data_IF_468997045552
#
_entry.id   IF_468997045552
#
_cell.length_a   1.000
_cell.length_b   1.000
_cell.length_c   1.000
_cell.angle_alpha   90.00
_cell.angle_beta   90.00
_cell.angle_gamma   90.00
#
_symmetry.space_group_name_H-M   'P 1'
#
loop_
_entity.id
_entity.type
_entity.pdbx_description
1 polymer ?
#
# COMPACT_ATOMS: atom_id res chain seq x y z
N UNK A 1 12.61 44.10 21.52
CA UNK A 1 13.07 42.98 22.45
C UNK A 1 11.42 42.04 22.64
N UNK A 2 11.27 41.47 21.96
CA UNK A 2 11.94 39.62 21.80
C UNK A 2 11.15 39.31 20.56
N UNK A 3 11.90 38.55 19.40
CA UNK A 3 10.91 37.76 18.21
C UNK A 3 10.91 36.16 19.07
N UNK A 4 9.20 35.49 18.41
CA UNK A 4 9.75 34.43 18.42
C UNK A 4 9.03 33.72 17.32
N UNK A 5 9.35 32.94 16.15
CA UNK A 5 9.09 32.44 15.16
C UNK A 5 7.83 31.62 15.37
N UNK A 6 6.93 31.68 14.68
CA UNK A 6 5.49 30.85 14.23
C UNK A 6 6.12 30.06 13.49
N UNK A 7 5.47 28.22 14.14
CA UNK A 7 6.44 27.26 13.66
C UNK A 7 6.10 26.82 12.96
N UNK A 8 7.38 26.03 12.28
CA UNK A 8 6.73 25.81 10.60
C UNK A 8 5.99 24.38 11.20
N UNK A 9 4.88 24.53 10.05
CA UNK A 9 3.88 23.71 10.23
C UNK A 9 4.35 22.63 9.48
N UNK A 10 4.98 22.00 9.96
CA UNK A 10 5.56 20.42 9.21
C UNK A 10 4.51 19.92 8.09
N UNK A 11 4.93 19.25 7.03
CA UNK A 11 4.25 18.18 6.55
C UNK A 11 3.54 17.46 7.28
N UNK A 12 2.65 16.76 7.16
CA UNK A 12 1.96 16.11 8.32
C UNK A 12 2.32 14.92 8.49
N UNK A 13 2.06 14.57 9.84
CA UNK A 13 2.29 13.12 10.73
C UNK A 13 2.38 11.52 9.84
N UNK A 14 2.08 12.10 8.64
CA UNK A 14 1.95 10.71 7.18
C UNK A 14 3.06 10.07 7.16
N UNK A 15 4.18 10.52 6.93
CA UNK A 15 5.45 10.44 6.70
C UNK A 15 6.33 9.29 7.44
N UNK A 16 6.40 9.60 8.60
CA UNK A 16 6.80 9.06 9.57
C UNK A 16 6.21 7.37 9.49
N UNK A 17 5.28 6.93 8.96
CA UNK A 17 4.53 5.85 9.28
C UNK A 17 4.70 4.72 8.26
N UNK A 18 5.55 5.23 7.04
CA UNK A 18 5.76 4.42 6.07
C UNK A 18 7.34 4.35 6.44
N UNK A 19 7.77 4.52 7.32
CA UNK A 19 9.24 4.24 6.90
C UNK A 19 9.62 3.11 8.32
N UNK A 20 9.20 1.80 7.49
CA UNK A 20 9.44 0.77 8.19
C UNK A 20 10.97 0.86 8.08
N UNK A 21 11.89 0.47 9.36
CA UNK A 21 13.30 -0.18 10.01
C UNK A 21 12.82 -1.62 10.03
N UNK A 22 13.67 -2.39 9.10
CA UNK A 22 13.08 -3.86 9.21
C UNK A 22 13.85 -4.76 9.77
N UNK A 23 14.85 -4.43 10.84
CA UNK A 23 16.18 -4.81 11.52
C UNK A 23 15.76 -5.87 12.58
N UNK A 24 14.55 -5.63 13.70
CA UNK A 24 15.34 -6.30 15.00
C UNK A 24 14.07 -5.96 15.95
N UNK A 25 12.67 -5.94 15.84
CA UNK A 25 11.86 -6.19 16.23
C UNK A 25 10.76 -7.17 16.68
N UNK A 26 10.41 -8.12 17.27
CA UNK A 26 9.11 -8.98 17.50
C UNK A 26 8.14 -8.43 17.00
N UNK A 27 7.81 -7.13 17.61
CA UNK A 27 6.34 -6.52 17.32
C UNK A 27 6.37 -6.43 15.62
N UNK A 28 7.36 -7.08 15.09
CA UNK A 28 6.70 -7.27 13.54
C UNK A 28 5.44 -8.23 13.12
N UNK A 29 5.34 -9.05 14.26
CA UNK A 29 3.97 -9.83 14.01
C UNK A 29 3.13 -9.12 14.67
N UNK A 30 3.02 -8.49 15.09
CA UNK A 30 1.85 -7.21 15.80
C UNK A 30 1.65 -6.52 15.26
N UNK A 31 2.24 -5.94 13.89
CA UNK A 31 2.21 -5.38 12.89
C UNK A 31 1.44 -5.93 11.92
N UNK A 32 1.38 -7.46 11.53
CA UNK A 32 0.65 -8.16 10.58
C UNK A 32 -0.95 -8.56 11.86
N UNK A 33 -0.73 -8.47 12.94
CA UNK A 33 -2.29 -8.48 13.79
C UNK A 33 -2.73 -6.82 13.83
N UNK A 34 -2.18 -6.27 13.46
CA UNK A 34 -2.60 -4.72 13.77
C UNK A 34 -3.36 -4.26 12.78
N UNK A 35 -2.99 -4.99 11.23
CA UNK A 35 -3.35 -4.93 9.99
C UNK A 35 -4.96 -5.25 9.95
N UNK A 36 -5.91 -5.85 10.42
CA UNK A 36 -7.23 -5.91 10.76
C UNK A 36 -7.53 -5.17 11.26
N UNK A 37 -7.32 -3.71 12.18
CA UNK A 37 -8.04 -2.65 12.64
C UNK A 37 -7.49 -1.36 11.55
N UNK A 38 -7.11 -1.22 10.42
CA UNK A 38 -6.73 -0.22 9.36
C UNK A 38 -5.83 -0.09 8.37
N UNK A 39 -6.69 -1.07 7.38
CA UNK A 39 -6.93 -0.80 6.07
C UNK A 39 -5.99 -1.75 5.14
N UNK A 40 -5.15 -2.41 5.27
CA UNK A 40 -4.42 -3.13 4.28
C UNK A 40 -4.85 -4.34 5.02
N UNK A 41 -4.74 -5.29 4.14
CA UNK A 41 -4.92 -7.10 4.49
C UNK A 41 -3.88 -7.72 3.37
N UNK A 42 -3.54 -8.83 4.09
CA UNK A 42 -2.45 -10.04 2.79
C UNK A 42 -3.62 -10.92 2.30
N UNK A 43 -4.39 -11.07 1.31
CA UNK A 43 -5.46 -11.76 0.59
C UNK A 43 -4.69 -12.48 -0.49
N UNK A 44 -4.95 -13.64 -0.62
CA UNK A 44 -4.69 -14.97 -1.77
C UNK A 44 -5.23 -14.20 -2.98
N UNK A 45 -4.36 -14.01 -4.01
CA UNK A 45 -4.62 -14.02 -5.23
C UNK A 45 -5.65 -14.70 -5.64
N UNK A 46 -5.65 -15.72 -5.61
CA UNK A 46 -6.70 -16.44 -6.08
C UNK A 46 -8.22 -16.16 -5.46
N UNK A 47 -8.29 -15.44 -4.40
CA UNK A 47 -9.41 -14.72 -4.06
C UNK A 47 -10.27 -13.30 -4.79
N UNK A 48 -8.84 -12.86 -5.38
CA UNK A 48 -9.79 -11.86 -5.89
C UNK A 48 -9.71 -11.98 -7.70
N UNK A 49 -10.90 -11.47 -8.14
CA UNK A 49 -11.77 -11.49 -9.19
C UNK A 49 -11.60 -9.63 -10.16
N UNK A 50 -11.63 -9.98 -11.29
CA UNK A 50 -11.59 -8.49 -11.62
C UNK A 50 -13.47 -8.06 -11.43
N UNK A 51 -13.04 -6.90 -11.31
CA UNK A 51 -14.46 -5.96 -11.27
C UNK A 51 -15.04 -6.11 -12.36
N UNK A 52 -16.08 -6.66 -12.99
CA UNK A 52 -17.04 -6.61 -14.45
C UNK A 52 -17.37 -5.31 -14.47
N UNK A 53 -17.47 -3.93 -13.99
CA UNK A 53 -17.62 -3.18 -14.22
C UNK A 53 -16.62 -2.10 -14.72
N UNK A 54 -15.76 -2.74 -15.10
CA UNK A 54 -14.26 -1.61 -15.36
C UNK A 54 -14.09 -1.59 -16.56
N UNK A 55 -13.95 0.06 -16.32
CA UNK A 55 -14.08 0.68 -17.44
C UNK A 55 -12.90 0.69 -18.45
N UNK A 56 -11.71 0.12 -18.16
CA UNK A 56 -10.51 -0.10 -18.64
C UNK A 56 -10.26 -1.77 -19.10
N UNK A 57 -10.39 -1.64 -19.89
CA UNK A 57 -10.41 -3.76 -20.65
C UNK A 57 -9.46 -4.00 -21.47
N UNK A 58 -8.32 -2.41 -22.54
CA UNK A 58 -7.31 -2.58 -23.09
C UNK A 58 -6.43 -2.06 -22.13
N UNK A 59 -4.67 -3.13 -22.65
CA UNK A 59 -3.88 -2.78 -21.94
C UNK A 59 -2.93 -3.09 -23.00
N UNK A 60 -1.66 -2.61 -22.75
CA UNK A 60 -0.41 -3.20 -24.13
C UNK A 60 0.33 -4.14 -23.33
N UNK A 61 0.26 -4.72 -24.05
CA UNK A 61 1.03 -6.19 -23.90
C UNK A 61 2.59 -6.21 -23.45
N UNK A 62 3.24 -5.32 -24.09
CA UNK A 62 5.08 -5.25 -23.35
C UNK A 62 4.47 -4.16 -22.48
N UNK A 63 3.39 -3.21 -22.21
CA UNK A 63 3.39 -2.48 -20.86
C UNK A 63 2.95 -3.35 -19.56
N UNK A 64 2.24 -4.43 -19.49
CA UNK A 64 1.88 -5.39 -18.75
C UNK A 64 2.92 -6.09 -18.55
N UNK A 65 4.23 -6.78 -19.59
CA UNK A 65 4.62 -7.64 -19.05
C UNK A 65 6.13 -6.82 -18.49
N UNK A 66 6.27 -5.60 -18.42
CA UNK A 66 7.05 -4.77 -17.91
C UNK A 66 6.74 -4.41 -16.90
N UNK A 67 5.42 -4.61 -16.23
CA UNK A 67 5.02 -4.20 -15.23
C UNK A 67 5.14 -5.54 -14.49
N UNK A 68 4.79 -6.49 -15.04
CA UNK A 68 4.93 -7.67 -14.03
C UNK A 68 6.36 -8.42 -13.55
N UNK A 69 7.09 -7.86 -14.62
CA UNK A 69 8.58 -8.47 -14.22
C UNK A 69 8.85 -7.31 -13.26
N UNK A 70 8.80 -6.02 -13.26
CA UNK A 70 9.11 -5.36 -11.93
C UNK A 70 8.20 -5.30 -10.66
N UNK A 71 6.88 -6.18 -10.82
CA UNK A 71 6.85 -6.63 -9.19
C UNK A 71 7.30 -7.88 -9.40
N UNK A 72 7.83 -8.65 -10.07
CA UNK A 72 8.23 -9.78 -9.64
C UNK A 72 10.09 -9.33 -8.85
N UNK A 73 10.29 -8.39 -9.23
CA UNK A 73 12.10 -8.25 -8.91
C UNK A 73 11.26 -6.82 -7.31
N UNK A 74 10.45 -6.04 -7.13
CA UNK A 74 10.08 -5.22 -6.28
C UNK A 74 9.22 -5.37 -5.39
N UNK A 75 8.01 -6.47 -5.54
CA UNK A 75 7.14 -6.97 -5.30
C UNK A 75 5.90 -5.36 -5.49
N UNK A 76 4.80 -5.44 -4.93
CA UNK A 76 3.83 -4.60 -5.10
C UNK A 76 4.05 -3.59 -4.21
N UNK A 77 4.31 -2.11 -4.83
CA UNK A 77 4.33 -0.78 -4.07
C UNK A 77 3.86 -0.56 -3.23
N UNK A 78 2.36 -0.26 -4.06
CA UNK A 78 1.25 -0.01 -3.81
C UNK A 78 0.10 -1.01 -3.75
N UNK A 79 -0.91 -1.15 -1.91
CA UNK A 79 -1.73 -2.00 -1.81
C UNK A 79 -3.05 -2.01 -3.05
N UNK A 80 -3.17 -2.88 -3.29
CA UNK A 80 -4.51 -2.82 -3.98
C UNK A 80 -5.81 -2.39 -3.64
N UNK A 81 -6.99 -1.76 -3.99
CA UNK A 81 -8.35 -1.79 -3.48
C UNK A 81 -9.11 -2.54 -4.02
N UNK A 82 -9.91 -3.22 -3.16
CA UNK A 82 -10.76 -4.55 -3.05
C UNK A 82 -12.08 -4.39 -2.04
N UNK A 83 -12.59 -4.76 -3.09
CA UNK A 83 -14.16 -4.63 -2.01
C UNK A 83 -14.75 -6.01 -2.28
N UNK A 84 -15.47 -6.76 -1.21
CA UNK A 84 -15.91 -8.22 -1.02
C UNK A 84 -16.70 -8.28 -2.34
N UNK A 85 -16.94 -9.53 -2.84
CA UNK A 85 -17.47 -9.85 -3.86
C UNK A 85 -18.94 -9.89 -3.42
N UNK A 86 -19.93 -9.08 -3.97
CA UNK A 86 -21.25 -9.39 -3.82
C UNK A 86 -21.72 -10.21 -4.52
N UNK A 87 -21.98 -11.49 -4.69
CA UNK A 87 -22.80 -12.51 -5.54
C UNK A 87 -24.18 -11.92 -5.84
#
# INVERSE_FOLDING_TARGET
MTGNSSSRRGLGRGLGALIVNTEENPASAEVLAQADAGGVRLVDVAQIQPNPHQPRSKFDDALLQELADSIGEHGIIQPLIVTAATD
#
